data_IF_662044253583
#
_entry.id   IF_662044253583
#
_cell.length_a   1.000
_cell.length_b   1.000
_cell.length_c   1.000
_cell.angle_alpha   90.00
_cell.angle_beta   90.00
_cell.angle_gamma   90.00
#
_symmetry.space_group_name_H-M   'P 1'
#
loop_
_entity.id
_entity.type
_entity.pdbx_description
1 polymer ?
#
# COMPACT_ATOMS: atom_id res chain seq x y z
N UNK A 1 9.34 -18.58 -21.27
CA UNK A 1 10.99 -17.90 -21.06
C UNK A 1 10.61 -17.43 -19.38
N UNK A 2 11.05 -17.49 -18.51
CA UNK A 2 11.37 -16.81 -17.34
C UNK A 2 11.99 -15.96 -17.32
N UNK A 3 11.75 -14.34 -16.62
CA UNK A 3 12.18 -13.45 -16.97
C UNK A 3 12.09 -12.75 -15.34
N UNK A 4 13.28 -11.80 -15.08
CA UNK A 4 13.23 -10.74 -14.23
C UNK A 4 11.40 -9.96 -13.77
N UNK A 5 10.95 -9.96 -12.45
CA UNK A 5 10.23 -8.46 -12.17
C UNK A 5 10.67 -7.37 -12.98
N UNK A 6 9.71 -6.36 -13.87
CA UNK A 6 9.76 -5.49 -14.31
C UNK A 6 8.96 -4.51 -13.44
N UNK A 7 9.12 -3.29 -14.10
CA UNK A 7 8.13 -2.02 -13.76
C UNK A 7 6.58 -2.27 -13.92
N UNK A 8 5.57 -2.60 -13.01
CA UNK A 8 4.28 -2.30 -13.81
C UNK A 8 3.77 -3.82 -13.26
N UNK A 9 4.72 -4.67 -12.67
CA UNK A 9 4.11 -6.48 -12.59
C UNK A 9 3.09 -5.97 -11.48
N UNK A 10 2.67 -7.03 -10.98
CA UNK A 10 1.64 -7.30 -9.76
C UNK A 10 2.29 -8.00 -8.68
N UNK A 11 2.24 -7.69 -7.45
CA UNK A 11 2.43 -8.63 -6.91
C UNK A 11 1.57 -8.91 -5.18
N UNK A 12 1.62 -9.95 -4.36
CA UNK A 12 1.23 -9.74 -3.08
C UNK A 12 2.07 -9.27 -1.97
N UNK A 13 1.76 -8.17 -1.47
CA UNK A 13 2.49 -7.76 0.24
C UNK A 13 1.64 -8.01 0.91
N UNK A 14 2.59 -8.69 2.01
CA UNK A 14 1.77 -9.01 3.72
C UNK A 14 2.93 -8.85 4.59
N UNK A 15 2.28 -8.14 5.92
CA UNK A 15 3.02 -8.22 7.15
C UNK A 15 2.44 -9.44 8.02
N UNK A 16 3.68 -10.15 8.79
CA UNK A 16 3.04 -11.03 9.78
C UNK A 16 2.83 -10.27 10.81
N UNK A 17 1.46 -10.43 11.98
CA UNK A 17 0.96 -11.68 11.71
C UNK A 17 -0.11 -11.25 10.67
N UNK A 18 -0.65 -11.96 9.82
CA UNK A 18 -2.15 -11.82 8.98
C UNK A 18 -3.26 -12.07 9.28
N UNK A 19 -3.83 -10.65 9.98
CA UNK A 19 -5.04 -11.38 10.80
C UNK A 19 -6.18 -10.93 10.40
N UNK A 20 -6.26 -10.23 8.89
CA UNK A 20 -7.34 -9.44 8.55
C UNK A 20 -6.92 -9.66 7.09
N UNK A 21 -8.33 -9.98 6.08
CA UNK A 21 -8.09 -9.64 4.84
C UNK A 21 -6.99 -8.78 4.34
N UNK A 22 -6.86 -7.40 4.67
CA UNK A 22 -5.88 -6.41 4.32
C UNK A 22 -4.92 -6.48 4.85
N UNK A 23 -4.71 -7.48 5.39
CA UNK A 23 -3.12 -7.64 5.74
C UNK A 23 -2.06 -8.53 4.81
N UNK A 24 -2.75 -8.43 3.70
CA UNK A 24 -2.24 -9.17 2.40
C UNK A 24 -3.52 -8.51 1.26
N UNK A 25 -2.22 -7.55 0.25
CA UNK A 25 -3.10 -6.62 -0.89
C UNK A 25 -2.21 -6.92 -1.87
N UNK A 26 -2.56 -6.39 -3.21
CA UNK A 26 -1.53 -6.50 -4.48
C UNK A 26 -1.27 -4.94 -4.49
N UNK A 27 0.12 -5.19 -4.54
CA UNK A 27 0.62 -3.48 -5.56
C UNK A 27 1.34 -3.76 -6.64
N UNK A 28 1.66 -2.75 -7.39
CA UNK A 28 2.25 -2.74 -8.73
C UNK A 28 3.44 -2.40 -8.19
N UNK A 29 4.54 -3.06 -8.63
CA UNK A 29 6.13 -3.03 -8.77
C UNK A 29 6.74 -1.96 -9.03
N UNK A 30 7.56 -0.97 -8.78
CA UNK A 30 8.33 0.12 -9.06
C UNK A 30 9.78 -0.37 -8.53
N UNK A 31 10.52 -0.55 -9.45
CA UNK A 31 12.23 -1.51 -9.21
C UNK A 31 13.08 0.12 -8.86
N UNK A 32 13.54 0.31 -7.00
CA UNK A 32 14.37 1.19 -7.23
C UNK A 32 15.58 1.31 -6.69
N UNK A 33 16.61 1.75 -6.67
CA UNK A 33 17.71 1.40 -5.66
C UNK A 33 17.20 0.83 -4.38
N UNK A 34 18.66 0.48 -3.67
CA UNK A 34 18.27 0.30 -2.43
C UNK A 34 18.06 -1.11 -2.01
N UNK A 35 18.05 -1.42 -0.48
CA UNK A 35 17.90 -2.98 0.03
C UNK A 35 16.57 -3.19 0.75
N UNK A 36 15.77 -1.73 1.12
CA UNK A 36 14.65 -2.49 1.82
C UNK A 36 12.76 -1.98 0.45
N UNK A 37 12.37 -2.77 0.91
CA UNK A 37 10.66 -2.51 0.14
C UNK A 37 10.44 -0.97 0.48
N UNK A 38 9.52 -0.45 -0.30
CA UNK A 38 8.94 1.10 0.19
C UNK A 38 7.70 0.96 -0.34
N UNK A 39 6.87 1.98 0.61
CA UNK A 39 5.22 1.47 0.27
C UNK A 39 4.80 3.12 0.77
N UNK A 40 3.58 3.05 0.64
CA UNK A 40 2.80 4.36 0.28
C UNK A 40 2.51 4.38 1.94
N UNK A 41 2.86 5.75 2.78
CA UNK A 41 2.02 6.05 4.06
C UNK A 41 0.91 5.79 4.74
N UNK A 42 -0.04 5.92 3.58
CA UNK A 42 -0.93 6.18 3.96
C UNK A 42 -1.88 4.25 3.97
N UNK A 43 -1.25 3.38 3.25
CA UNK A 43 -1.00 1.43 3.11
C UNK A 43 -0.53 1.02 4.55
N UNK A 44 0.29 2.03 4.77
CA UNK A 44 0.97 1.05 6.84
C UNK A 44 -0.14 0.91 8.20
N UNK A 45 -1.56 1.67 7.91
CA UNK A 45 -2.70 1.23 8.61
C UNK A 45 -3.16 -0.35 8.63
N UNK A 46 -3.63 -0.57 7.33
CA UNK A 46 -3.94 -1.77 7.11
C UNK A 46 -2.97 -2.31 7.29
N UNK A 47 -1.78 -2.74 7.15
CA UNK A 47 -0.38 -3.80 7.65
C UNK A 47 -0.39 -3.70 8.99
N UNK A 48 -0.48 -2.62 9.65
CA UNK A 48 -0.22 -1.97 10.88
C UNK A 48 1.22 -2.15 10.97
N UNK A 49 1.55 -1.78 10.14
CA UNK A 49 3.66 -1.63 10.15
C UNK A 49 3.48 -0.10 10.53
N UNK A 50 4.97 -0.04 11.05
CA UNK A 50 5.81 1.06 11.20
C UNK A 50 7.08 1.36 10.16
N UNK A 51 8.20 1.99 10.49
CA UNK A 51 9.34 1.68 10.08
C UNK A 51 10.39 1.51 10.83
N UNK A 52 10.68 0.92 12.12
CA UNK A 52 11.32 0.83 13.16
C UNK A 52 12.25 -0.30 12.62
N UNK A 53 11.89 -0.92 11.83
CA UNK A 53 12.69 -2.42 11.97
C UNK A 53 12.15 -3.60 11.05
N UNK A 54 10.27 -3.19 11.07
CA UNK A 54 9.88 -4.24 10.56
C UNK A 54 10.14 -4.43 9.12
N UNK A 55 9.78 -6.18 8.97
CA UNK A 55 9.85 -7.07 7.80
C UNK A 55 8.85 -7.10 7.28
N UNK A 56 8.65 -7.40 5.59
CA UNK A 56 7.35 -7.63 5.45
C UNK A 56 7.74 -8.72 3.90
N UNK A 57 6.59 -9.70 3.40
CA UNK A 57 7.04 -10.54 2.41
C UNK A 57 6.41 -10.12 1.05
N UNK A 58 6.94 -10.38 -0.11
CA UNK A 58 6.55 -10.23 -0.83
C UNK A 58 6.15 -11.59 -1.91
N UNK A 59 4.78 -12.16 -2.77
CA UNK A 59 4.51 -12.95 -3.54
C UNK A 59 4.47 -12.54 -4.54
N UNK A 60 5.05 -13.31 -5.86
CA UNK A 60 5.07 -13.13 -6.93
C UNK A 60 3.50 -14.08 -7.80
N UNK A 61 2.76 -13.82 -8.09
CA UNK A 61 1.55 -14.91 -9.05
C UNK A 61 2.53 -15.23 -10.08
N UNK A 62 2.42 -16.37 -10.29
CA UNK A 62 3.34 -17.16 -11.49
C UNK A 62 2.42 -17.41 -12.65
N UNK A 63 1.24 -17.77 -12.62
CA UNK A 63 0.01 -17.44 -13.74
C UNK A 63 -0.81 -16.16 -14.22
N UNK A 64 -0.99 -16.39 -15.47
CA UNK A 64 -2.09 -15.29 -15.96
C UNK A 64 -3.19 -14.91 -14.84
N UNK A 65 -4.16 -16.36 -14.60
CA UNK A 65 -4.97 -15.86 -13.92
C UNK A 65 -4.96 -15.72 -12.52
N UNK A 66 -3.86 -16.06 -12.05
CA UNK A 66 -3.41 -15.54 -10.62
C UNK A 66 -3.20 -14.04 -10.63
N UNK A 67 -2.47 -13.80 -11.77
CA UNK A 67 -2.30 -12.26 -11.80
C UNK A 67 -3.70 -11.28 -12.22
N UNK A 68 -4.64 -11.89 -12.74
CA UNK A 68 -5.85 -10.98 -12.71
C UNK A 68 -6.73 -11.25 -11.50
N UNK A 69 -6.71 -12.51 -10.76
CA UNK A 69 -7.48 -12.31 -9.97
C UNK A 69 -6.63 -11.27 -8.88
N UNK A 70 -5.59 -10.69 -8.99
CA UNK A 70 -4.85 -10.27 -7.86
C UNK A 70 -4.93 -8.62 -8.28
N UNK A 71 -4.85 -8.30 -9.53
CA UNK A 71 -5.38 -7.24 -10.22
C UNK A 71 -6.91 -6.89 -10.18
N UNK A 72 -7.70 -7.68 -9.94
CA UNK A 72 -9.17 -7.44 -9.69
C UNK A 72 -9.71 -7.76 -8.35
N UNK A 73 -9.15 -8.90 -7.70
CA UNK A 73 -9.93 -8.47 -6.13
C UNK A 73 -8.84 -7.80 -5.13
N UNK A 74 -7.52 -7.96 -5.06
CA UNK A 74 -7.02 -7.85 -4.28
C UNK A 74 -5.91 -6.65 -3.98
N UNK A 75 -5.92 -5.81 -5.32
CA UNK A 75 -5.40 -4.31 -5.32
C UNK A 75 -5.82 -3.49 -4.05
N UNK A 76 -4.34 -3.00 -3.80
CA UNK A 76 -5.12 -1.94 -2.43
C UNK A 76 -6.22 -0.82 -2.86
N UNK A 77 -5.99 0.07 -4.10
CA UNK A 77 -7.41 0.48 -4.44
C UNK A 77 -8.95 -0.09 -4.38
N UNK A 78 -8.84 -1.20 -4.14
CA UNK A 78 -9.97 -2.20 -4.14
C UNK A 78 -10.48 -2.78 -2.51
N UNK A 79 -8.91 -2.56 -2.12
CA UNK A 79 -9.17 -2.35 -0.18
C UNK A 79 -9.37 -1.48 0.33
N UNK A 80 -9.76 0.21 -0.02
CA UNK A 80 -9.62 0.86 0.26
C UNK A 80 -10.92 0.87 1.79
N UNK A 81 -12.05 0.14 1.70
CA UNK A 81 -13.39 0.28 1.99
C UNK A 81 -13.31 -0.81 3.05
N UNK A 82 -13.24 -1.33 4.17
CA UNK A 82 -13.44 -2.58 4.48
C UNK A 82 -15.00 -2.95 5.00
N UNK A 83 -15.20 -4.23 4.94
CA UNK A 83 -16.44 -4.88 4.85
C UNK A 83 -16.91 -5.46 6.29
N UNK A 84 -15.52 -5.41 7.36
CA UNK A 84 -15.82 -5.21 9.29
C UNK A 84 -16.70 -4.04 9.93
N UNK A 85 -16.38 -3.33 9.16
CA UNK A 85 -17.08 -2.10 9.50
C UNK A 85 -17.51 -0.89 8.53
N UNK A 86 -17.91 -1.33 7.40
CA UNK A 86 -18.16 -0.16 6.17
C UNK A 86 -17.82 1.12 6.21
N UNK A 87 -16.70 1.22 6.47
CA UNK A 87 -15.50 2.30 6.67
C UNK A 87 -14.15 1.93 6.04
N UNK A 88 -13.53 3.44 5.50
CA UNK A 88 -12.13 3.10 5.15
C UNK A 88 -11.27 2.57 5.94
N UNK A 89 -10.47 2.05 5.55
CA UNK A 89 -8.75 1.84 6.81
C UNK A 89 -8.04 2.30 6.46
N UNK A 90 -8.23 2.80 4.94
CA UNK A 90 -6.85 3.85 4.47
C UNK A 90 -6.80 5.46 4.71
N UNK A 91 -6.30 5.79 5.11
CA UNK A 91 -6.43 6.99 5.17
C UNK A 91 -5.22 8.54 5.20
N UNK A 92 -5.34 9.52 4.89
CA UNK A 92 -4.54 10.77 5.74
C UNK A 92 -3.50 10.68 6.89
N UNK A 93 -2.40 10.33 7.04
CA UNK A 93 -1.78 10.06 8.27
C UNK A 93 -0.38 10.50 8.54
N UNK A 94 0.07 10.64 9.74
CA UNK A 94 1.26 11.97 9.89
C UNK A 94 1.77 13.17 9.50
N UNK A 95 2.72 13.18 8.79
CA UNK A 95 2.85 14.64 8.39
C UNK A 95 1.84 15.19 7.21
N UNK A 96 1.68 14.61 6.65
CA UNK A 96 0.65 15.01 5.30
C UNK A 96 -1.37 15.15 6.21
N UNK A 97 -1.21 14.53 7.59
CA UNK A 97 -2.65 14.95 8.26
C UNK A 97 -2.59 16.30 8.47
N UNK A 98 -1.69 16.55 9.23
CA UNK A 98 -0.61 18.60 10.16
C UNK A 98 -0.70 19.15 9.09
N UNK A 99 -0.20 18.71 7.94
CA UNK A 99 0.17 19.38 6.31
C UNK A 99 -1.32 19.83 5.62
N UNK A 100 -1.89 19.04 5.77
CA UNK A 100 -3.79 19.47 5.11
C UNK A 100 -4.14 20.33 6.47
N UNK A 101 -3.67 20.02 7.99
CA UNK A 101 -4.57 21.16 8.63
C UNK A 101 -3.85 22.27 8.78
N UNK A 102 -2.43 22.44 8.48
CA UNK A 102 -2.04 23.96 8.34
C UNK A 102 -2.50 24.66 6.83
N UNK A 103 -2.46 24.00 5.94
CA UNK A 103 -2.34 25.35 4.96
C UNK A 103 -4.03 24.93 4.35
N UNK A 104 -4.62 24.79 5.27
CA UNK A 104 -6.19 24.70 4.81
C UNK A 104 -6.68 25.95 5.69
N UNK A 105 -5.95 26.63 6.82
CA UNK A 105 -6.20 27.81 7.16
C UNK A 105 -6.63 28.58 6.70
N UNK A 106 -7.53 29.62 7.11
CA UNK A 106 -7.54 30.69 6.28
C UNK A 106 -6.89 32.08 6.52
N UNK A 107 -6.05 31.75 7.29
CA UNK A 107 -4.60 33.22 7.35
C UNK A 107 -3.32 32.19 6.45
N UNK A 108 -3.42 30.84 6.30
CA UNK A 108 -2.34 30.58 4.95
C UNK A 108 -2.53 31.15 3.50
N UNK A 109 -1.78 31.66 3.28
CA UNK A 109 -1.59 32.48 1.68
C UNK A 109 -0.22 31.96 1.26
N UNK A 110 -0.27 31.86 0.37
CA UNK A 110 0.63 31.09 -0.50
C UNK A 110 1.22 32.19 -1.63
N UNK A 111 2.31 32.62 -1.95
CA UNK A 111 2.78 33.19 -3.21
C UNK A 111 2.96 32.53 -4.56
N UNK A 112 2.90 33.75 -5.11
CA UNK A 112 2.70 32.84 -7.08
C UNK A 112 4.36 32.52 -7.42
#
# INVERSE_FOLDING_TARGET
VERHLIDGDFVLFNRQPSLHKMSIMGHRIKIMPYSTFRLNLSVTSPYNADFDGDEMNMHVPQSFETRAEVLELMMVPKCIVSPQSNRPVMGIVQDTLLGCRKITKRDTFIEK
#
